data_IF_369374637970
#
_entry.id   IF_369374637970
#
_cell.length_a   1.000
_cell.length_b   1.000
_cell.length_c   1.000
_cell.angle_alpha   90.00
_cell.angle_beta   90.00
_cell.angle_gamma   90.00
#
_symmetry.space_group_name_H-M   'P 1'
#
loop_
_entity.id
_entity.type
_entity.pdbx_description
1 polymer ?
#
# COMPACT_ATOMS: atom_id res chain seq x y z
N UNK A 1 -30.56 -19.27 -38.35
CA UNK A 1 -29.17 -18.33 -38.44
C UNK A 1 -28.81 -17.37 -37.46
N UNK A 2 -29.74 -16.42 -36.96
CA UNK A 2 -29.12 -15.45 -36.32
C UNK A 2 -29.49 -15.91 -34.71
N UNK A 3 -30.45 -16.87 -34.72
CA UNK A 3 -30.49 -17.76 -33.61
C UNK A 3 -29.37 -18.39 -33.14
N UNK A 4 -28.79 -19.18 -33.90
CA UNK A 4 -27.65 -20.11 -33.03
C UNK A 4 -26.44 -19.07 -33.06
N UNK A 5 -26.45 -17.67 -33.42
CA UNK A 5 -25.42 -16.53 -33.25
C UNK A 5 -25.32 -16.20 -32.27
N UNK A 6 -26.90 -15.83 -31.96
CA UNK A 6 -27.37 -15.38 -30.77
C UNK A 6 -27.06 -15.99 -29.31
N UNK A 7 -27.12 -17.28 -29.40
CA UNK A 7 -27.01 -18.84 -28.76
C UNK A 7 -25.76 -18.61 -28.23
N UNK A 8 -24.78 -18.69 -29.12
CA UNK A 8 -22.97 -19.00 -28.62
C UNK A 8 -22.86 -17.90 -28.14
N UNK A 9 -23.19 -16.29 -28.51
CA UNK A 9 -22.66 -15.10 -28.09
C UNK A 9 -23.54 -14.87 -26.58
N UNK A 10 -24.42 -15.43 -26.60
CA UNK A 10 -25.09 -15.41 -24.71
C UNK A 10 -24.39 -16.46 -23.71
N UNK A 11 -24.10 -18.01 -24.51
CA UNK A 11 -22.99 -18.48 -23.64
C UNK A 11 -21.96 -18.10 -23.23
N UNK A 12 -20.89 -17.27 -24.72
CA UNK A 12 -19.67 -16.96 -23.92
C UNK A 12 -20.03 -15.42 -23.28
N UNK A 13 -20.87 -15.03 -22.99
CA UNK A 13 -21.26 -13.92 -22.35
C UNK A 13 -21.35 -14.19 -20.82
N UNK A 14 -22.49 -15.11 -20.58
CA UNK A 14 -22.73 -15.52 -19.45
C UNK A 14 -21.43 -16.44 -18.69
N UNK A 15 -20.87 -17.16 -19.76
CA UNK A 15 -19.11 -17.68 -18.81
C UNK A 15 -18.66 -16.42 -18.63
N UNK A 16 -18.43 -15.25 -19.23
CA UNK A 16 -17.52 -13.97 -18.84
C UNK A 16 -18.33 -13.39 -17.67
N UNK A 17 -19.18 -13.11 -17.46
CA UNK A 17 -19.82 -12.20 -16.30
C UNK A 17 -19.66 -13.56 -15.28
N UNK A 18 -19.57 -14.81 -15.10
CA UNK A 18 -19.68 -15.98 -13.98
C UNK A 18 -18.60 -15.63 -13.45
N UNK A 19 -17.33 -15.77 -14.05
CA UNK A 19 -15.87 -15.43 -14.06
C UNK A 19 -15.51 -13.91 -13.53
N UNK A 20 -16.58 -13.11 -13.66
CA UNK A 20 -16.18 -11.62 -13.48
C UNK A 20 -16.43 -11.60 -12.09
N UNK A 21 -18.13 -11.70 -11.91
CA UNK A 21 -18.66 -11.95 -10.55
C UNK A 21 -17.45 -12.77 -9.25
N UNK A 22 -17.26 -13.64 -10.00
CA UNK A 22 -16.25 -14.61 -9.24
C UNK A 22 -15.20 -13.92 -8.66
N UNK A 23 -14.57 -13.42 -9.77
CA UNK A 23 -13.89 -12.21 -9.57
C UNK A 23 -13.42 -11.07 -8.48
N UNK A 24 -14.62 -10.36 -8.51
CA UNK A 24 -15.34 -9.34 -7.71
C UNK A 24 -15.20 -9.71 -6.38
N UNK A 25 -15.47 -10.99 -6.15
CA UNK A 25 -15.95 -11.59 -4.58
C UNK A 25 -14.54 -11.67 -4.11
N UNK A 26 -13.81 -12.47 -4.46
CA UNK A 26 -12.57 -12.74 -4.75
C UNK A 26 -11.47 -11.47 -4.14
N UNK A 27 -11.54 -10.48 -5.05
CA UNK A 27 -10.97 -9.21 -5.10
C UNK A 27 -10.81 -8.51 -3.71
N UNK A 28 -12.64 -8.59 -3.64
CA UNK A 28 -12.99 -7.93 -2.26
C UNK A 28 -12.68 -8.82 -0.60
N UNK A 29 -12.35 -10.04 -1.11
CA UNK A 29 -11.73 -10.88 0.10
C UNK A 29 -9.98 -10.24 0.18
N UNK A 30 -9.44 -9.99 -0.61
CA UNK A 30 -8.24 -9.82 -0.52
C UNK A 30 -7.78 -8.21 0.14
N UNK A 31 -9.25 -6.79 -0.21
CA UNK A 31 -8.78 -5.99 0.34
C UNK A 31 -9.26 -5.96 1.56
N UNK A 32 -10.52 -7.15 2.28
CA UNK A 32 -10.90 -7.10 3.32
C UNK A 32 -9.51 -7.59 4.63
N UNK A 33 -9.07 -8.69 3.83
CA UNK A 33 -7.97 -9.21 4.63
C UNK A 33 -6.82 -7.87 4.60
N UNK A 34 -6.07 -7.18 3.22
CA UNK A 34 -5.07 -6.25 3.54
C UNK A 34 -5.39 -5.14 4.80
N UNK A 35 -6.94 -4.62 4.87
CA UNK A 35 -7.40 -3.85 5.62
C UNK A 35 -7.38 -4.77 7.16
N UNK A 36 -7.78 -5.99 7.13
CA UNK A 36 -7.15 -6.15 8.65
C UNK A 36 -5.30 -6.46 9.04
N UNK A 37 -4.97 -6.50 8.15
CA UNK A 37 -3.73 -6.38 8.02
C UNK A 37 -2.84 -5.01 8.58
N UNK A 38 -3.66 -4.26 7.94
CA UNK A 38 -3.14 -2.98 8.03
C UNK A 38 -3.49 -1.93 9.41
N UNK A 39 -4.59 -2.56 9.58
CA UNK A 39 -5.16 -2.30 11.36
C UNK A 39 -4.38 -3.29 12.41
N UNK A 40 -4.15 -4.54 12.30
CA UNK A 40 -2.86 -5.45 12.99
C UNK A 40 -1.58 -4.57 12.91
N UNK A 41 -1.26 -4.75 11.98
CA UNK A 41 0.37 -3.49 11.61
C UNK A 41 0.47 -2.52 12.51
N UNK A 42 -0.56 -1.59 12.26
CA UNK A 42 -0.59 -0.85 13.40
C UNK A 42 -0.84 -0.64 15.33
N UNK A 43 -1.40 -1.87 15.45
CA UNK A 43 -1.28 -2.16 16.65
C UNK A 43 -0.10 -3.00 16.87
N UNK A 44 0.68 -3.12 16.49
CA UNK A 44 1.96 -4.11 16.50
C UNK A 44 1.30 -6.05 16.78
N UNK A 45 0.24 -6.15 16.21
CA UNK A 45 -0.03 -7.25 16.12
C UNK A 45 0.42 -8.43 15.00
N UNK A 46 1.71 -8.37 14.90
CA UNK A 46 2.42 -8.87 13.84
C UNK A 46 1.91 -10.62 13.23
N UNK A 47 2.01 -11.34 14.24
CA UNK A 47 0.88 -12.43 14.05
C UNK A 47 -0.49 -12.54 13.40
N UNK A 48 -1.07 -11.23 13.84
CA UNK A 48 -2.07 -11.56 12.37
C UNK A 48 -2.02 -10.99 11.53
N UNK A 49 -1.23 -9.86 11.65
CA UNK A 49 -0.78 -9.40 10.18
C UNK A 49 -0.44 -10.42 9.39
N UNK A 50 0.52 -11.17 9.77
CA UNK A 50 1.06 -11.96 8.53
C UNK A 50 0.10 -13.29 8.16
N UNK A 51 -0.85 -13.79 9.35
CA UNK A 51 -2.10 -14.13 8.93
C UNK A 51 -3.07 -13.57 7.18
N UNK A 52 -3.28 -12.37 8.06
CA UNK A 52 -3.90 -11.47 6.93
C UNK A 52 -3.09 -11.54 6.00
N UNK A 53 -2.32 -11.19 5.51
CA UNK A 53 -0.72 -10.80 4.29
C UNK A 53 -1.41 -12.18 3.66
N UNK A 54 -0.72 -13.41 4.33
CA UNK A 54 -0.67 -14.60 3.86
C UNK A 54 -1.96 -14.80 3.03
N UNK A 55 -3.34 -15.18 3.83
CA UNK A 55 -4.52 -15.13 3.16
C UNK A 55 -4.82 -14.03 2.17
N UNK A 56 -4.78 -12.92 2.16
CA UNK A 56 -4.88 -11.85 0.98
C UNK A 56 -3.80 -12.28 -0.27
N UNK A 57 -2.61 -12.87 0.07
CA UNK A 57 -1.49 -13.58 -0.84
C UNK A 57 -2.27 -14.85 -1.86
N UNK A 58 -2.53 -15.93 -0.98
CA UNK A 58 -3.56 -16.75 -1.79
C UNK A 58 -4.72 -16.85 -2.26
N UNK A 59 -5.66 -15.51 -2.05
CA UNK A 59 -6.70 -15.38 -2.61
C UNK A 59 -6.49 -14.45 -4.02
N UNK A 60 -5.29 -13.92 -4.25
CA UNK A 60 -4.75 -13.29 -5.09
C UNK A 60 -3.95 -14.52 -6.28
N UNK A 61 -3.58 -15.07 -5.61
CA UNK A 61 -2.93 -16.34 -6.84
C UNK A 61 -4.31 -17.23 -7.34
N UNK A 62 -5.39 -16.83 -6.44
CA UNK A 62 -6.90 -17.68 -6.60
C UNK A 62 -7.56 -17.02 -8.15
N UNK A 63 -6.93 -15.08 -7.89
CA UNK A 63 -8.02 -14.66 -8.71
C UNK A 63 -6.85 -14.69 -10.08
N UNK A 64 -5.34 -14.92 -10.18
CA UNK A 64 -4.47 -14.90 -11.34
C UNK A 64 -5.17 -16.59 -12.20
N UNK A 65 -5.10 -17.40 -11.30
CA UNK A 65 -5.77 -18.71 -11.79
C UNK A 65 -7.26 -18.48 -12.69
N UNK A 66 -8.11 -18.19 -12.03
CA UNK A 66 -9.40 -17.48 -12.48
C UNK A 66 -9.48 -17.03 -13.70
N UNK A 67 -8.74 -16.02 -14.14
CA UNK A 67 -8.15 -15.53 -14.94
C UNK A 67 -7.54 -15.64 -16.29
N UNK A 68 -7.13 -16.79 -15.77
CA UNK A 68 -6.23 -17.78 -17.25
C UNK A 68 -7.32 -17.83 -18.12
N UNK A 69 -7.07 -16.89 -19.21
CA UNK A 69 -7.35 -17.05 -20.62
C UNK A 69 -8.49 -16.05 -21.05
N UNK A 70 -8.87 -14.98 -19.85
CA UNK A 70 -9.70 -14.06 -19.58
C UNK A 70 -9.27 -12.75 -19.80
N UNK A 71 -7.96 -12.28 -20.10
CA UNK A 71 -7.50 -11.12 -20.17
C UNK A 71 -7.85 -10.04 -19.98
N UNK A 72 -9.27 -9.92 -21.14
CA UNK A 72 -10.45 -8.65 -21.13
C UNK A 72 -10.83 -8.55 -19.47
N UNK A 73 -10.81 -9.61 -18.84
CA UNK A 73 -11.33 -9.40 -17.54
C UNK A 73 -10.38 -8.81 -16.18
N UNK A 74 -9.47 -9.23 -16.56
CA UNK A 74 -8.47 -9.29 -15.38
C UNK A 74 -8.01 -7.78 -15.20
N UNK A 75 -8.50 -7.10 -16.39
CA UNK A 75 -8.02 -5.61 -16.52
C UNK A 75 -9.14 -4.66 -15.68
N UNK A 76 -10.07 -5.11 -15.43
CA UNK A 76 -11.82 -4.50 -15.12
C UNK A 76 -11.32 -3.83 -13.62
N UNK A 77 -9.83 -3.23 -13.55
CA UNK A 77 -9.95 -2.56 -12.40
C UNK A 77 -10.18 -2.84 -10.90
N UNK A 78 -10.78 -3.68 -10.85
CA UNK A 78 -11.04 -4.66 -9.61
C UNK A 78 -9.92 -5.12 -9.02
N UNK A 79 -9.21 -5.99 -9.77
CA UNK A 79 -7.56 -6.75 -9.90
C UNK A 79 -6.32 -5.56 -9.04
N UNK A 80 -6.71 -4.53 -10.02
CA UNK A 80 -5.44 -3.82 -9.59
C UNK A 80 -5.51 -3.10 -8.31
N UNK A 81 -7.20 -3.02 -7.41
CA UNK A 81 -6.83 -1.86 -6.57
C UNK A 81 -6.77 -3.27 -5.32
N UNK A 82 -7.13 -4.31 -5.65
CA UNK A 82 -6.49 -5.68 -4.63
C UNK A 82 -5.02 -6.01 -4.75
N UNK A 83 -4.22 -5.58 -5.75
CA UNK A 83 -3.23 -5.69 -5.75
C UNK A 83 -2.37 -4.90 -5.38
N UNK A 84 -2.98 -3.02 -5.15
CA UNK A 84 -1.99 -2.35 -5.12
C UNK A 84 -1.99 -1.91 -3.20
N UNK A 85 -3.62 -2.98 -2.93
CA UNK A 85 -3.66 -2.71 -1.35
C UNK A 85 -2.77 -3.98 -1.02
N UNK A 86 -2.99 -5.10 -1.64
CA UNK A 86 -2.04 -6.19 -1.03
C UNK A 86 -0.48 -5.60 -1.09
N UNK A 87 0.16 -5.05 -2.33
CA UNK A 87 1.54 -4.27 -1.77
C UNK A 87 1.69 -3.48 -1.27
N UNK A 88 0.93 -2.58 -0.71
CA UNK A 88 0.94 -1.51 0.34
C UNK A 88 1.42 -2.25 1.62
N UNK A 89 0.39 -3.69 2.13
CA UNK A 89 0.42 -4.01 3.51
C UNK A 89 1.93 -4.89 3.82
N UNK A 90 2.10 -5.71 2.43
CA UNK A 90 3.21 -6.03 2.57
C UNK A 90 4.68 -5.48 2.71
N UNK A 91 4.82 -4.14 1.59
CA UNK A 91 5.68 -3.47 2.17
C UNK A 91 5.74 -2.92 3.57
N UNK A 92 4.55 -2.00 4.08
CA UNK A 92 4.50 -1.90 5.33
C UNK A 92 5.31 -2.71 6.34
N UNK A 93 4.54 -4.00 6.21
CA UNK A 93 5.11 -5.06 6.95
C UNK A 93 6.20 -5.45 7.48
N UNK A 94 6.83 -5.46 6.44
CA UNK A 94 8.29 -5.32 6.39
C UNK A 94 9.21 -4.30 6.63
N UNK A 95 8.69 -2.93 6.46
CA UNK A 95 9.02 -1.97 6.75
C UNK A 95 9.19 -1.93 9.01
N UNK A 96 7.82 -1.80 9.00
CA UNK A 96 7.35 -1.51 10.75
C UNK A 96 8.29 -3.27 11.45
N UNK A 97 8.76 -4.40 10.48
CA UNK A 97 9.46 -5.32 11.27
C UNK A 97 11.20 -4.88 11.27
N UNK A 98 11.01 -3.81 10.84
CA UNK A 98 12.67 -3.17 10.15
C UNK A 98 13.19 -4.20 9.00
N UNK A 99 12.82 -5.01 8.36
CA UNK A 99 13.56 -5.81 7.44
C UNK A 99 14.07 -5.47 6.48
N UNK A 100 15.50 -6.28 6.50
CA UNK A 100 16.40 -5.74 5.48
C UNK A 100 16.40 -5.74 3.78
N UNK A 101 15.25 -6.38 3.65
CA UNK A 101 14.41 -6.93 2.68
C UNK A 101 12.99 -6.38 1.94
N UNK A 102 12.40 -5.52 1.38
CA UNK A 102 11.33 -5.03 0.89
C UNK A 102 10.87 -5.67 -0.08
N UNK A 103 9.91 -6.42 0.08
CA UNK A 103 9.74 -7.64 -0.90
C UNK A 103 9.22 -6.97 -2.61
N UNK A 104 9.60 -7.37 -3.76
CA UNK A 104 9.70 -6.62 -5.05
C UNK A 104 8.28 -6.91 -5.88
N UNK A 105 7.77 -5.80 -6.59
CA UNK A 105 6.42 -6.43 -7.33
C UNK A 105 6.57 -8.27 -7.93
N UNK A 106 7.90 -8.21 -8.14
CA UNK A 106 7.68 -9.79 -8.62
C UNK A 106 7.93 -10.98 -7.61
N UNK A 107 8.12 -10.76 -6.16
CA UNK A 107 8.23 -11.49 -5.08
C UNK A 107 6.34 -11.52 -4.99
N UNK A 108 6.10 -10.66 -4.71
CA UNK A 108 4.28 -10.12 -4.31
C UNK A 108 3.44 -10.70 -5.92
N UNK A 109 4.14 -11.22 -6.78
CA UNK A 109 3.41 -11.08 -8.42
C UNK A 109 2.23 -10.21 -8.48
N UNK A 110 2.52 -8.91 -8.45
CA UNK A 110 1.60 -8.39 -8.53
C UNK A 110 1.95 -7.73 -9.81
N UNK A 111 0.85 -6.92 -10.23
CA UNK A 111 1.80 -5.45 -11.74
C UNK A 111 2.38 -4.34 -11.18
N UNK A 112 3.23 -3.95 -11.88
CA UNK A 112 4.19 -2.70 -11.52
C UNK A 112 2.99 -1.38 -11.04
N UNK A 113 2.57 -1.07 -12.33
CA UNK A 113 1.60 0.11 -11.58
C UNK A 113 1.20 -0.15 -10.41
N UNK A 114 0.32 -1.49 -10.07
CA UNK A 114 -0.18 -1.46 -8.64
C UNK A 114 0.55 -1.37 -7.52
N UNK A 115 1.62 -1.97 -7.81
CA UNK A 115 3.18 -1.95 -6.62
C UNK A 115 3.18 -0.13 -6.89
N UNK A 116 3.60 0.13 -7.64
CA UNK A 116 4.09 1.33 -7.11
C UNK A 116 2.64 2.44 -6.96
N UNK A 117 1.66 2.34 -7.24
CA UNK A 117 0.56 2.90 -6.44
C UNK A 117 0.48 2.67 -4.91
N UNK A 118 0.81 1.07 -4.65
CA UNK A 118 0.26 0.72 -3.28
C UNK A 118 1.86 1.78 -2.66
N UNK A 119 2.76 1.72 -2.93
CA UNK A 119 3.89 2.61 -2.66
C UNK A 119 3.64 3.69 -2.09
N UNK A 120 2.88 4.54 -3.28
CA UNK A 120 2.10 5.76 -3.01
C UNK A 120 1.36 6.01 -1.17
N UNK A 121 0.58 4.50 -1.29
CA UNK A 121 -0.31 4.69 -0.34
C UNK A 121 0.35 4.12 1.38
N UNK A 122 1.47 3.89 0.88
CA UNK A 122 2.14 3.30 2.39
C UNK A 122 3.23 4.40 2.80
N UNK A 123 3.20 5.98 1.84
CA UNK A 123 3.78 6.83 2.59
C UNK A 123 2.79 7.78 3.41
N UNK A 124 1.08 7.29 3.44
CA UNK A 124 -0.15 7.55 4.12
C UNK A 124 0.12 6.65 5.59
N UNK A 125 0.56 5.47 5.56
CA UNK A 125 0.57 4.99 6.85
C UNK A 125 2.09 5.14 7.10
N UNK A 126 2.98 5.16 7.06
CA UNK A 126 4.55 5.99 7.08
C UNK A 126 3.79 7.19 8.11
N UNK A 127 3.56 8.10 7.45
CA UNK A 127 2.77 9.25 8.16
C UNK A 127 2.35 8.92 9.51
N UNK A 128 0.89 8.28 9.68
CA UNK A 128 0.34 8.08 10.67
C UNK A 128 1.45 7.29 12.20
N UNK A 129 2.40 6.39 11.51
CA UNK A 129 3.36 5.80 12.64
C UNK A 129 4.15 6.65 12.43
N UNK A 130 5.09 7.59 11.94
CA UNK A 130 5.77 8.85 12.36
C UNK A 130 4.72 9.71 13.73
N UNK A 131 3.29 9.87 13.36
CA UNK A 131 2.23 10.84 14.54
C UNK A 131 2.66 10.18 15.46
N UNK A 132 2.41 8.75 15.61
CA UNK A 132 2.54 7.60 16.85
C UNK A 132 3.77 7.52 17.39
N UNK A 133 5.15 7.68 16.99
CA UNK A 133 6.73 8.05 17.12
C UNK A 133 6.62 9.23 17.91
N UNK A 134 6.36 10.22 17.31
CA UNK A 134 6.38 11.65 17.69
C UNK A 134 5.63 11.49 19.23
N UNK A 135 4.32 11.39 19.03
CA UNK A 135 3.67 10.87 20.75
C UNK A 135 4.52 10.00 21.92
N UNK A 136 4.72 9.17 21.17
CA UNK A 136 5.79 8.23 22.04
C UNK A 136 6.52 9.06 22.39
N UNK A 137 7.49 9.77 21.95
CA UNK A 137 8.70 10.71 22.40
C UNK A 137 9.82 9.51 21.47
N UNK A 138 10.06 9.26 20.66
CA UNK A 138 10.45 8.06 19.69
C UNK A 138 11.25 8.80 18.14
N UNK A 139 11.73 10.40 18.99
CA UNK A 139 12.55 10.96 17.60
C UNK A 139 13.03 10.76 16.86
N UNK A 140 14.15 9.99 17.06
CA UNK A 140 14.96 9.28 16.07
C UNK A 140 14.45 7.95 15.15
N UNK A 141 13.64 7.62 15.89
CA UNK A 141 12.78 6.79 14.63
C UNK A 141 11.91 7.11 13.88
N UNK A 142 11.19 8.28 14.43
CA UNK A 142 10.59 9.30 13.88
C UNK A 142 11.31 9.85 12.43
N UNK A 143 12.37 10.37 12.96
CA UNK A 143 13.20 10.82 11.99
C UNK A 143 13.97 9.43 10.75
N UNK A 144 14.07 8.40 11.08
CA UNK A 144 14.34 7.38 9.98
C UNK A 144 13.16 6.99 9.07
N UNK A 145 11.98 7.13 9.54
CA UNK A 145 10.93 6.55 9.22
C UNK A 145 10.02 8.21 8.13
N UNK A 146 10.86 9.26 8.21
CA UNK A 146 10.96 10.45 7.56
C UNK A 146 11.79 9.84 6.32
N UNK A 147 12.86 9.87 6.91
CA UNK A 147 13.60 9.26 5.50
C UNK A 147 13.31 8.16 4.69
N UNK A 148 12.65 7.36 4.62
CA UNK A 148 12.00 6.48 4.34
C UNK A 148 10.62 7.23 3.42
N UNK A 149 10.30 7.65 3.89
CA UNK A 149 8.78 8.61 3.10
C UNK A 149 9.65 9.44 1.77
N UNK A 150 10.63 9.86 2.66
CA UNK A 150 11.11 10.62 1.31
C UNK A 150 12.29 9.96 0.40
N UNK A 151 12.71 8.54 -0.12
CA UNK A 151 12.73 7.68 -0.56
C UNK A 151 12.08 7.34 -1.61
N UNK A 152 10.84 6.85 -0.98
CA UNK A 152 9.36 6.20 -1.81
C UNK A 152 9.16 7.22 -2.22
N UNK A 153 8.69 8.49 -2.28
CA UNK A 153 8.56 9.78 -3.21
C UNK A 153 9.74 10.17 -3.71
N UNK A 154 11.07 10.08 -3.80
CA UNK A 154 12.12 10.28 -4.86
C UNK A 154 11.80 9.11 -5.39
N UNK A 155 11.87 7.72 -5.66
CA UNK A 155 11.34 6.75 -6.57
C UNK A 155 10.06 7.21 -7.65
N UNK A 156 9.06 7.47 -6.81
CA UNK A 156 8.03 7.68 -7.50
C UNK A 156 7.83 8.86 -8.32
N UNK A 157 8.28 10.03 -8.00
CA UNK A 157 9.04 11.20 -9.02
C UNK A 157 9.75 10.41 -9.88
N UNK A 158 10.36 9.04 -10.48
CA UNK A 158 11.28 8.82 -11.49
C UNK A 158 10.68 8.04 -12.64
N UNK A 159 9.14 8.36 -12.33
CA UNK A 159 8.12 7.21 -13.13
C UNK A 159 7.04 8.36 -13.77
N UNK A 160 7.50 9.31 -14.68
CA UNK A 160 6.90 10.15 -15.87
C UNK A 160 6.56 9.22 -16.51
N UNK A 161 5.52 8.56 -16.61
CA UNK A 161 4.69 7.99 -17.36
C UNK A 161 3.16 8.56 -17.87
N UNK A 162 2.80 8.24 -19.27
CA UNK A 162 1.32 8.53 -18.72
C UNK A 162 0.54 7.58 -18.03
N UNK A 163 -1.20 7.79 -17.25
CA UNK A 163 -1.46 7.42 -16.83
C UNK A 163 -2.33 6.00 -17.24
N UNK A 164 -2.51 5.72 -18.60
CA UNK A 164 -2.23 4.97 -19.31
C UNK A 164 -1.95 3.42 -18.99
N UNK A 165 -0.29 3.42 -18.31
CA UNK A 165 -0.06 3.27 -18.18
C UNK A 165 0.16 2.73 -16.21
N UNK A 166 0.63 4.18 -15.82
CA UNK A 166 0.96 3.84 -14.42
C UNK A 166 -0.19 4.15 -13.63
N UNK A 167 -1.72 3.91 -14.09
CA UNK A 167 -3.11 4.00 -13.28
C UNK A 167 -3.42 5.27 -12.44
N UNK A 168 -2.43 5.94 -12.82
CA UNK A 168 -2.89 7.80 -11.72
C UNK A 168 -1.91 7.62 -10.74
N UNK A 169 -0.77 7.12 -11.25
CA UNK A 169 0.56 7.06 -9.99
C UNK A 169 0.44 8.67 -9.83
N UNK A 170 0.69 9.75 -10.84
CA UNK A 170 0.60 11.09 -10.60
C UNK A 170 -0.45 11.82 -9.71
N UNK A 171 -1.74 11.70 -9.61
CA UNK A 171 -2.27 11.85 -8.24
C UNK A 171 -1.43 11.13 -6.54
N UNK A 172 -0.89 10.23 -6.91
CA UNK A 172 -0.54 9.32 -5.67
C UNK A 172 0.50 10.02 -5.02
N UNK A 173 1.72 10.79 -6.25
CA UNK A 173 2.72 11.38 -6.02
C UNK A 173 2.97 12.54 -5.44
N UNK A 174 1.85 13.20 -6.32
CA UNK A 174 1.54 14.49 -5.85
C UNK A 174 0.92 14.33 -4.33
N UNK A 175 -0.17 13.47 -3.46
CA UNK A 175 -0.81 13.24 -2.10
C UNK A 175 0.44 13.10 -1.38
N UNK A 176 1.13 12.25 -2.11
CA UNK A 176 2.77 11.54 -0.97
C UNK A 176 3.42 12.96 -0.66
N UNK A 177 3.90 13.88 -2.12
CA UNK A 177 4.47 15.10 -1.44
C UNK A 177 3.83 16.51 -0.94
N UNK A 178 2.65 16.20 -0.07
CA UNK A 178 2.00 16.54 0.59
C UNK A 178 2.09 16.08 1.97
N UNK A 179 2.11 14.74 2.18
CA UNK A 179 2.04 14.39 3.20
C UNK A 179 3.55 14.56 3.74
N UNK A 180 4.54 14.53 2.94
CA UNK A 180 5.88 14.16 3.29
C UNK A 180 6.18 15.65 3.72
N UNK A 181 6.15 16.98 2.90
CA UNK A 181 5.93 18.35 3.54
C UNK A 181 5.60 18.34 5.08
N UNK A 182 3.99 17.47 5.12
CA UNK A 182 3.39 18.10 6.18
C UNK A 182 4.43 17.42 7.93
N UNK A 183 4.93 15.89 7.01
CA UNK A 183 5.01 15.28 8.56
C UNK A 183 6.81 15.68 8.46
N UNK A 184 7.39 16.08 7.89
CA UNK A 184 9.15 16.83 7.91
C UNK A 184 8.81 17.80 8.65
N UNK A 185 7.34 18.79 8.75
CA UNK A 185 7.10 20.07 9.44
C UNK A 185 6.48 19.78 10.53
N UNK A 186 6.04 18.49 11.25
CA UNK A 186 5.73 17.94 12.52
C UNK A 186 6.79 17.46 13.40
N UNK A 187 8.12 16.65 12.66
CA UNK A 187 9.37 16.26 13.09
C UNK A 187 10.16 17.11 13.75
N UNK A 188 10.52 18.25 12.73
CA UNK A 188 11.31 19.30 13.09
C UNK A 188 10.61 20.10 14.25
N UNK A 189 9.05 20.65 14.12
CA UNK A 189 8.79 20.85 15.76
C UNK A 189 8.95 20.28 16.81
N UNK A 190 8.85 18.95 16.23
CA UNK A 190 8.81 18.03 18.08
C UNK A 190 10.26 17.91 18.21
N UNK A 191 11.30 17.52 17.33
CA UNK A 191 12.43 17.78 17.50
C UNK A 191 13.55 19.36 18.84
N UNK A 192 12.90 20.11 18.05
CA UNK A 192 12.83 21.51 18.25
C UNK A 192 12.37 21.86 19.97
N UNK A 193 11.12 21.12 20.34
CA UNK A 193 10.79 21.40 21.33
C UNK A 193 11.00 20.67 22.15
N UNK A 194 11.66 19.52 22.25
CA UNK A 194 12.20 18.73 22.60
C UNK A 194 13.92 18.86 23.50
N UNK A 195 14.57 19.95 22.54
CA UNK A 195 15.82 20.46 22.35
C UNK A 195 15.48 21.71 23.26
N UNK A 196 14.73 22.42 23.45
CA UNK A 196 14.21 23.30 24.75
C UNK A 196 14.04 22.92 25.65
N UNK A 197 12.99 21.69 25.75
CA UNK A 197 13.20 21.36 27.28
C UNK A 197 14.53 20.82 27.94
N UNK A 198 14.87 20.22 27.21
CA UNK A 198 16.23 19.73 27.60
C UNK A 198 17.24 21.16 27.73
N UNK A 199 17.50 22.00 27.23
CA UNK A 199 18.13 23.36 27.57
C UNK A 199 17.33 23.77 28.74
N UNK A 200 16.25 24.07 28.93
CA UNK A 200 15.18 24.79 30.00
C UNK A 200 16.09 23.89 31.19
N UNK A 201 15.55 22.01 31.10
CA UNK A 201 16.45 21.38 32.72
C UNK A 201 17.60 21.43 33.23
N UNK A 202 18.22 21.96 31.95
CA UNK A 202 20.24 22.07 32.20
C UNK A 202 21.00 23.23 32.93
N UNK A 203 19.13 24.15 32.85
CA UNK A 203 19.06 25.59 33.12
C UNK A 203 18.56 25.68 34.47
N UNK A 204 17.52 25.01 34.61
CA UNK A 204 17.57 24.47 36.12
C UNK A 204 18.59 23.62 36.76
N UNK A 205 18.88 22.87 36.47
CA UNK A 205 19.67 22.13 37.20
C UNK A 205 21.22 23.36 37.50
N UNK A 206 21.78 24.16 37.28
CA UNK A 206 22.51 24.90 37.32
C UNK A 206 22.55 26.37 37.79
N UNK A 207 21.37 26.16 38.18
CA UNK A 207 20.40 27.56 39.60
C UNK A 207 20.52 27.35 40.69
#
# INVERSE_FOLDING_TARGET
MFEEISARIRENFEVKDSIREEGLKISREVVRECRTASFALHNQDFEKADKSIKAAGEALEKLKVLFKGHADIYHAGFVEHAQQEYAEVSVLSSLFKEDKNIPSPDDLRVEYAAYLNGLGDVVGELRRHVLDLIRDESFEKAETFLGIMENIHAMLMDFDYPDAITRGLRRKTDVSRSLLEKTRGDVVNAIGQKKLETAMHNLESRL
#
